data_IF_504828961231
#
_entry.id   IF_504828961231
#
_cell.length_a   1.000
_cell.length_b   1.000
_cell.length_c   1.000
_cell.angle_alpha   90.00
_cell.angle_beta   90.00
_cell.angle_gamma   90.00
#
_symmetry.space_group_name_H-M   'P 1'
#
loop_
_entity.id
_entity.type
_entity.pdbx_description
1 polymer ?
#
# COMPACT_ATOMS: atom_id res chain seq x y z
N UNK A 1 -5.71 17.69 -16.42
CA UNK A 1 -4.66 16.96 -16.46
C UNK A 1 -4.59 15.69 -17.12
N UNK A 2 -3.66 15.20 -17.95
CA UNK A 2 -4.24 14.08 -18.36
C UNK A 2 -3.26 12.82 -18.45
N UNK A 3 -3.17 11.87 -18.37
CA UNK A 3 -2.44 10.21 -18.07
C UNK A 3 -2.82 9.15 -18.63
N UNK A 4 -2.00 8.34 -18.94
CA UNK A 4 -2.40 7.31 -19.77
C UNK A 4 -2.95 6.25 -18.49
N UNK A 5 -4.28 5.86 -18.79
CA UNK A 5 -4.93 4.88 -18.26
C UNK A 5 -4.67 3.44 -18.75
N UNK A 6 -3.95 2.45 -18.02
CA UNK A 6 -4.31 1.21 -18.78
C UNK A 6 -5.72 0.99 -18.31
N UNK A 7 -6.54 0.98 -17.38
CA UNK A 7 -8.04 0.57 -17.91
C UNK A 7 -8.18 0.77 -19.68
N UNK A 8 -8.27 2.29 -20.07
CA UNK A 8 -8.96 2.57 -21.24
C UNK A 8 -7.89 2.54 -21.86
N UNK A 9 -6.62 1.67 -21.89
CA UNK A 9 -5.58 1.58 -23.03
C UNK A 9 -5.45 3.10 -23.69
N UNK A 10 -5.15 4.35 -22.74
CA UNK A 10 -4.93 5.54 -23.99
C UNK A 10 -4.77 6.35 -23.08
N UNK A 11 -4.07 7.88 -22.97
CA UNK A 11 -3.81 9.24 -22.64
C UNK A 11 -5.92 9.14 -22.44
N UNK A 12 -6.33 9.85 -20.94
CA UNK A 12 -7.46 9.92 -20.77
C UNK A 12 -6.84 11.48 -19.63
N UNK A 13 -8.44 12.48 -20.23
CA UNK A 13 -8.42 13.37 -19.05
C UNK A 13 -8.89 13.16 -17.63
N UNK A 14 -8.14 13.05 -16.35
CA UNK A 14 -8.60 13.05 -15.19
C UNK A 14 -10.15 13.59 -14.69
N UNK A 15 -10.47 13.39 -14.23
CA UNK A 15 -12.40 13.34 -14.01
C UNK A 15 -12.26 13.46 -12.55
N UNK A 16 -11.89 14.27 -11.53
CA UNK A 16 -12.37 13.78 -9.87
C UNK A 16 -14.05 13.26 -9.86
N UNK A 17 -13.88 12.70 -8.96
CA UNK A 17 -15.20 12.16 -8.63
C UNK A 17 -16.02 13.21 -7.70
N UNK A 18 -15.42 13.57 -7.17
CA UNK A 18 -15.80 15.39 -6.59
C UNK A 18 -15.05 16.40 -6.86
N UNK A 19 -15.43 17.93 -6.74
CA UNK A 19 -15.10 19.08 -7.94
C UNK A 19 -13.49 19.36 -7.01
N UNK A 20 -12.38 19.53 -7.47
CA UNK A 20 -11.15 19.71 -6.76
C UNK A 20 -10.54 18.95 -6.05
N UNK A 21 -11.37 17.46 -6.26
CA UNK A 21 -10.68 16.48 -5.25
C UNK A 21 -10.60 15.71 -5.97
N UNK A 22 -8.84 14.79 -6.00
CA UNK A 22 -8.48 13.53 -5.83
C UNK A 22 -8.21 12.79 -5.09
N UNK A 23 -8.67 11.12 -5.19
CA UNK A 23 -8.49 10.09 -4.12
C UNK A 23 -7.25 9.27 -5.19
N UNK A 24 -5.90 8.76 -4.21
CA UNK A 24 -5.02 8.08 -4.74
C UNK A 24 -4.88 6.88 -4.02
N UNK A 25 -4.84 5.38 -4.63
CA UNK A 25 -4.27 4.60 -4.21
C UNK A 25 -3.04 4.30 -4.55
N UNK A 26 -1.77 4.34 -3.61
CA UNK A 26 -0.95 3.76 -4.42
C UNK A 26 -0.20 2.22 -3.16
N UNK A 27 0.07 1.83 -3.95
CA UNK A 27 0.64 0.54 -3.25
C UNK A 27 1.74 0.88 -2.69
N UNK A 28 2.17 0.42 -1.66
CA UNK A 28 3.53 1.15 -0.32
C UNK A 28 3.96 -0.35 -0.43
N UNK A 29 5.29 -0.30 0.23
CA UNK A 29 6.18 -1.29 0.37
C UNK A 29 6.21 -2.78 1.57
N UNK A 30 6.55 -3.77 0.75
CA UNK A 30 6.55 -4.81 1.95
C UNK A 30 7.67 -4.82 2.90
N UNK A 31 7.64 -4.52 4.48
CA UNK A 31 8.29 -4.16 5.21
C UNK A 31 9.30 -5.16 5.94
N UNK A 32 10.06 -6.17 5.09
CA UNK A 32 10.80 -7.35 5.64
C UNK A 32 12.72 -7.08 5.31
N UNK A 33 13.10 -6.46 4.56
CA UNK A 33 13.82 -6.04 3.69
C UNK A 33 14.34 -4.19 3.58
N UNK A 34 15.68 -3.51 3.12
CA UNK A 34 15.64 -2.26 2.76
C UNK A 34 15.57 -2.23 0.94
N UNK A 35 14.05 -1.55 0.82
CA UNK A 35 14.11 -1.04 -0.76
C UNK A 35 15.54 -1.09 -1.66
N UNK A 36 15.03 -1.62 -2.77
CA UNK A 36 16.16 -1.67 -3.93
C UNK A 36 15.62 -0.61 -4.66
N UNK A 37 16.76 0.21 -5.66
CA UNK A 37 16.44 1.20 -6.69
C UNK A 37 14.72 0.88 -7.56
N UNK A 38 14.42 -0.27 -7.56
CA UNK A 38 13.06 -0.88 -8.54
C UNK A 38 12.15 -0.05 -8.07
N UNK A 39 11.93 -0.31 -6.74
CA UNK A 39 11.22 -0.02 -5.50
C UNK A 39 10.97 1.46 -5.34
N UNK A 40 12.00 2.11 -5.30
CA UNK A 40 12.17 3.48 -5.34
C UNK A 40 11.99 4.51 -6.28
N UNK A 41 11.97 3.91 -7.63
CA UNK A 41 11.49 4.42 -8.75
C UNK A 41 10.09 4.44 -8.66
N UNK A 42 9.30 3.30 -8.11
CA UNK A 42 7.44 3.62 -8.03
C UNK A 42 7.39 4.82 -7.15
N UNK A 43 8.30 4.84 -5.96
CA UNK A 43 7.52 5.56 -5.02
C UNK A 43 7.78 7.54 -5.71
N UNK A 44 9.06 7.18 -6.48
CA UNK A 44 9.43 8.72 -6.74
C UNK A 44 8.45 9.45 -7.95
N UNK A 45 7.82 8.11 -8.86
CA UNK A 45 6.98 8.87 -9.50
C UNK A 45 5.47 8.77 -9.23
N UNK A 46 5.05 8.25 -7.94
CA UNK A 46 4.01 8.32 -7.19
C UNK A 46 4.10 9.98 -6.63
N UNK A 47 5.50 10.51 -5.90
CA UNK A 47 5.54 11.77 -5.45
C UNK A 47 5.68 12.60 -6.52
N UNK A 48 5.83 12.53 -7.81
CA UNK A 48 6.25 13.66 -9.09
C UNK A 48 4.47 13.64 -9.12
N UNK A 49 4.13 12.66 -9.26
CA UNK A 49 2.42 12.78 -9.98
C UNK A 49 1.51 13.52 -8.54
N UNK A 50 1.50 13.37 -7.51
CA UNK A 50 1.28 13.64 -5.80
C UNK A 50 1.57 15.58 -6.14
N UNK A 51 2.80 15.64 -6.64
CA UNK A 51 3.39 17.06 -6.29
C UNK A 51 2.55 17.98 -7.71
N UNK A 52 2.64 17.13 -8.81
CA UNK A 52 1.74 17.97 -9.93
C UNK A 52 0.28 18.38 -9.46
N UNK A 53 0.08 17.27 -9.09
CA UNK A 53 -1.50 17.81 -8.69
C UNK A 53 -1.70 18.24 -7.82
N UNK A 54 -1.04 18.75 -6.63
CA UNK A 54 -1.16 20.21 -5.81
C UNK A 54 -0.86 21.07 -6.38
N UNK A 55 -0.17 20.88 -7.17
CA UNK A 55 0.69 22.30 -7.70
C UNK A 55 -0.59 22.92 -8.59
N UNK A 56 -1.35 21.96 -9.68
CA UNK A 56 -2.35 22.22 -10.25
C UNK A 56 -3.80 22.62 -9.43
N UNK A 57 -3.87 22.69 -8.00
CA UNK A 57 -4.77 22.92 -7.17
C UNK A 57 -5.75 22.28 -7.01
N UNK A 58 -5.31 20.91 -6.95
CA UNK A 58 -5.83 19.88 -6.48
C UNK A 58 -6.13 19.57 -4.99
N UNK A 59 -6.88 19.42 -4.17
CA UNK A 59 -7.23 18.70 -2.95
C UNK A 59 -6.86 16.71 -2.95
N UNK A 60 -5.32 16.32 -2.98
CA UNK A 60 -5.17 15.50 -2.74
C UNK A 60 -4.97 14.40 -1.79
N UNK A 61 -6.45 13.20 -1.59
CA UNK A 61 -6.17 12.68 -0.46
C UNK A 61 -5.46 11.40 -0.90
N UNK A 62 -4.24 10.95 -0.42
CA UNK A 62 -3.46 9.92 -0.63
C UNK A 62 -3.39 9.07 0.19
N UNK A 63 -3.50 7.52 0.07
CA UNK A 63 -3.25 6.46 0.90
C UNK A 63 -2.10 5.88 0.32
N UNK A 64 -1.14 5.24 1.18
CA UNK A 64 -0.01 3.90 1.01
C UNK A 64 -0.05 3.00 2.32
N UNK A 65 -0.20 1.57 1.88
CA UNK A 65 0.01 0.63 3.28
C UNK A 65 1.63 0.51 3.14
N UNK A 66 1.75 0.51 4.42
CA UNK A 66 3.03 -0.73 4.84
C UNK A 66 2.23 -2.03 4.85
N UNK A 67 2.95 -3.40 3.74
CA UNK A 67 2.36 -4.86 4.30
C UNK A 67 3.67 -4.72 5.21
N UNK A 68 3.02 -4.71 5.78
CA UNK A 68 3.58 -5.37 7.94
C UNK A 68 3.59 -6.97 8.36
N UNK A 69 2.60 -7.98 7.27
CA UNK A 69 2.08 -9.18 7.78
C UNK A 69 1.42 -9.48 6.64
N UNK A 70 1.13 -10.83 6.50
CA UNK A 70 0.98 -11.75 5.53
C UNK A 70 1.30 -11.72 3.94
N UNK A 71 2.49 -11.33 3.86
CA UNK A 71 3.38 -11.76 2.40
C UNK A 71 4.18 -12.90 2.12
N UNK A 72 3.39 -13.96 1.66
CA UNK A 72 4.23 -15.09 1.51
C UNK A 72 5.55 -15.01 0.59
N UNK A 73 6.29 -15.82 1.06
CA UNK A 73 7.62 -16.26 0.40
C UNK A 73 7.06 -16.61 -1.17
N UNK A 74 6.38 -17.57 -1.73
CA UNK A 74 6.07 -17.77 -2.99
C UNK A 74 4.90 -17.24 -3.41
N UNK A 75 4.87 -16.95 -4.98
CA UNK A 75 3.23 -17.21 -5.20
C UNK A 75 2.16 -17.79 -5.98
N UNK A 76 2.49 -18.88 -4.11
CA UNK A 76 1.79 -20.14 -4.02
C UNK A 76 1.09 -20.04 -2.72
N UNK A 77 -0.37 -20.21 -2.45
CA UNK A 77 -0.99 -20.10 -1.28
C UNK A 77 -0.47 -20.84 -0.32
N UNK A 78 0.59 -21.29 0.18
CA UNK A 78 1.44 -21.59 1.06
C UNK A 78 2.89 -21.19 1.14
N UNK A 79 3.08 -20.94 2.35
CA UNK A 79 4.55 -20.73 2.47
C UNK A 79 4.41 -19.94 3.90
N UNK A 80 5.74 -19.99 4.01
CA UNK A 80 6.53 -19.29 5.05
C UNK A 80 6.41 -17.52 5.04
N UNK A 81 5.91 -16.58 6.28
CA UNK A 81 5.65 -15.47 6.00
C UNK A 81 7.20 -14.77 5.87
N UNK A 82 7.54 -13.98 4.95
CA UNK A 82 8.82 -13.48 4.31
C UNK A 82 9.62 -12.85 5.90
N UNK A 83 8.23 -12.18 6.51
CA UNK A 83 8.85 -11.12 8.04
C UNK A 83 9.11 -12.89 8.97
N UNK A 84 8.59 -13.31 9.61
CA UNK A 84 8.81 -14.71 10.03
C UNK A 84 10.01 -14.93 9.23
N UNK A 85 10.80 -15.35 8.58
CA UNK A 85 11.71 -15.85 7.84
C UNK A 85 12.80 -15.15 8.12
N UNK A 86 12.39 -13.53 8.17
CA UNK A 86 13.44 -12.72 8.39
C UNK A 86 14.02 -12.50 10.37
N UNK A 87 12.50 -12.30 10.89
CA UNK A 87 12.79 -12.33 12.31
C UNK A 87 13.55 -13.58 12.89
N UNK A 88 13.99 -14.64 12.49
CA UNK A 88 14.21 -15.80 12.59
C UNK A 88 16.04 -15.57 12.14
N UNK A 89 16.06 -15.15 11.30
CA UNK A 89 17.33 -14.95 11.23
C UNK A 89 18.15 -13.56 11.85
N UNK A 90 17.15 -12.66 12.31
CA UNK A 90 17.88 -11.50 12.92
C UNK A 90 17.52 -11.73 14.32
N UNK A 91 17.29 -13.03 14.70
CA UNK A 91 16.61 -13.59 16.21
C UNK A 91 16.03 -12.74 17.17
N UNK A 92 14.69 -11.58 15.92
CA UNK A 92 13.80 -10.66 16.69
C UNK A 92 12.34 -11.09 16.12
N UNK A 93 11.38 -10.16 16.51
CA UNK A 93 9.95 -10.78 16.80
C UNK A 93 9.74 -9.93 14.79
N UNK A 94 8.92 -10.79 14.33
CA UNK A 94 8.33 -10.34 12.57
C UNK A 94 8.17 -9.18 13.22
N UNK A 95 7.20 -8.50 14.20
CA UNK A 95 6.84 -7.15 14.11
C UNK A 95 7.85 -5.78 14.13
N UNK A 96 8.85 -6.70 15.00
CA UNK A 96 10.31 -5.92 15.37
C UNK A 96 11.08 -5.65 13.86
N UNK A 97 11.00 -6.63 13.26
CA UNK A 97 11.33 -6.53 11.72
C UNK A 97 10.71 -5.47 10.68
N UNK A 98 9.53 -5.98 10.66
CA UNK A 98 8.28 -4.30 10.43
C UNK A 98 8.95 -3.28 10.82
N UNK A 99 9.00 -2.92 11.68
CA UNK A 99 8.63 -1.49 12.63
C UNK A 99 10.59 -0.85 12.11
N UNK A 100 11.48 -2.06 11.76
CA UNK A 100 12.49 -1.68 11.88
C UNK A 100 12.44 -0.79 10.45
N UNK A 101 12.31 -2.24 9.70
CA UNK A 101 12.19 -1.62 7.59
C UNK A 101 10.96 -0.45 7.69
N UNK A 102 9.91 -0.12 8.12
CA UNK A 102 9.18 0.76 8.00
C UNK A 102 10.09 2.07 8.59
N UNK A 103 11.06 2.49 9.74
CA UNK A 103 11.82 3.45 9.57
C UNK A 103 12.88 3.47 8.70
N UNK A 104 13.76 2.53 8.03
CA UNK A 104 14.33 2.85 7.05
C UNK A 104 13.65 3.28 5.89
N UNK A 105 12.75 2.95 5.58
CA UNK A 105 11.94 3.74 4.58
C UNK A 105 11.59 4.94 4.36
N UNK A 106 11.13 5.30 5.82
CA UNK A 106 10.97 7.20 6.08
C UNK A 106 12.48 7.41 6.42
N UNK A 107 13.27 7.10 6.53
CA UNK A 107 14.56 7.72 6.39
C UNK A 107 15.22 7.54 4.71
N UNK A 108 14.77 6.73 3.78
CA UNK A 108 14.86 6.92 2.23
C UNK A 108 14.27 7.69 2.02
N UNK A 109 13.10 7.79 2.19
CA UNK A 109 12.02 8.85 1.61
C UNK A 109 12.57 10.03 2.09
N UNK A 110 12.85 10.44 3.36
CA UNK A 110 13.88 11.90 3.50
C UNK A 110 14.50 11.79 2.89
N UNK A 111 15.63 11.55 2.80
CA UNK A 111 16.71 11.59 1.65
C UNK A 111 16.27 11.76 0.08
N UNK A 112 15.54 11.23 -0.10
CA UNK A 112 14.75 11.72 -1.64
C UNK A 112 14.09 12.77 -1.82
N UNK A 113 14.13 13.24 -0.56
CA UNK A 113 12.65 14.47 -0.59
C UNK A 113 11.45 13.70 -1.23
N UNK A 114 11.03 12.62 -0.62
CA UNK A 114 9.67 12.29 -1.17
C UNK A 114 8.74 12.34 0.35
N UNK A 115 7.27 12.85 -0.08
CA UNK A 115 6.63 14.11 0.63
C UNK A 115 5.71 12.46 1.24
N UNK A 116 5.00 12.82 2.35
CA UNK A 116 4.27 11.39 2.97
C UNK A 116 3.08 11.45 2.56
N UNK A 117 1.91 10.47 2.65
CA UNK A 117 0.73 10.66 1.59
C UNK A 117 -0.15 11.50 1.59
N UNK A 118 0.01 12.23 2.71
CA UNK A 118 -1.08 13.45 3.16
C UNK A 118 -0.13 14.48 2.71
N UNK A 119 0.62 15.07 2.12
CA UNK A 119 1.55 15.79 1.38
C UNK A 119 2.14 16.82 2.26
N UNK A 120 2.70 16.24 3.33
CA UNK A 120 3.57 16.55 3.95
C UNK A 120 4.98 16.33 3.73
N UNK A 121 5.91 17.09 4.45
CA UNK A 121 7.10 16.49 4.48
C UNK A 121 7.44 16.11 5.57
N UNK A 122 7.96 14.89 5.22
CA UNK A 122 8.63 13.90 6.82
C UNK A 122 9.35 13.94 7.25
N UNK A 123 8.70 14.60 9.08
CA UNK A 123 9.91 14.83 9.98
C UNK A 123 10.75 13.86 10.27
N UNK A 124 11.87 14.49 10.70
CA UNK A 124 13.42 13.91 10.74
C UNK A 124 13.22 13.03 12.34
N UNK A 125 12.29 13.08 13.02
CA UNK A 125 11.83 13.04 14.41
C UNK A 125 10.66 11.93 14.17
N UNK A 126 10.31 11.07 13.35
CA UNK A 126 8.89 10.77 12.54
C UNK A 126 9.42 9.42 12.62
N UNK A 127 8.75 8.22 12.95
CA UNK A 127 9.44 7.22 13.43
C UNK A 127 7.88 6.28 12.80
N UNK A 128 8.13 4.93 13.32
CA UNK A 128 7.28 3.76 12.40
C UNK A 128 5.49 3.81 13.57
N UNK A 129 5.87 4.47 14.84
CA UNK A 129 4.37 4.76 14.97
C UNK A 129 3.64 5.95 14.62
N UNK A 130 3.89 6.88 14.28
CA UNK A 130 3.84 8.12 13.83
C UNK A 130 3.02 8.28 12.12
N UNK A 131 3.34 6.82 11.35
CA UNK A 131 2.96 6.59 9.89
C UNK A 131 1.80 6.96 9.68
N UNK A 132 0.46 6.52 10.31
CA UNK A 132 -0.87 6.34 10.30
C UNK A 132 -1.27 7.94 10.22
N UNK A 133 -0.57 9.11 10.81
CA UNK A 133 -0.87 10.19 10.94
C UNK A 133 -0.58 11.32 9.55
N UNK A 134 0.30 10.40 8.95
CA UNK A 134 0.79 11.26 7.82
C UNK A 134 0.30 10.49 6.69
N UNK A 135 -1.07 9.40 6.62
CA UNK A 135 -1.74 8.59 5.68
C UNK A 135 -0.78 7.72 5.03
N UNK A 136 -0.13 6.99 5.49
CA UNK A 136 0.09 5.77 5.72
C UNK A 136 -0.62 4.52 6.73
N UNK A 137 -0.78 3.70 6.08
CA UNK A 137 -1.61 2.46 6.31
C UNK A 137 -1.03 1.24 6.91
N UNK A 138 -1.14 0.69 7.85
CA UNK A 138 -0.41 -0.28 8.32
C UNK A 138 -1.52 -1.89 8.08
N UNK A 139 -1.18 -3.00 7.57
CA UNK A 139 -1.84 -3.94 7.10
C UNK A 139 -2.53 -4.55 8.82
N UNK A 140 -1.56 -4.72 9.68
CA UNK A 140 -1.54 -5.29 10.91
C UNK A 140 -2.42 -4.64 11.76
N UNK A 141 -2.82 -2.71 11.89
CA UNK A 141 -3.72 -2.46 12.40
C UNK A 141 -5.28 -2.35 11.83
N UNK A 142 -4.97 -2.61 10.66
CA UNK A 142 -6.26 -3.20 9.60
C UNK A 142 -6.90 -4.25 9.81
N UNK A 143 -6.21 -5.61 10.51
CA UNK A 143 -7.01 -7.01 10.28
C UNK A 143 -8.13 -6.85 10.59
N UNK A 144 -8.71 -6.49 11.65
CA UNK A 144 -10.19 -6.84 11.87
C UNK A 144 -11.29 -6.37 11.01
N UNK A 145 -10.85 -5.23 10.51
CA UNK A 145 -11.60 -4.35 9.19
C UNK A 145 -11.37 -5.32 7.97
N UNK A 146 -9.96 -5.98 7.63
CA UNK A 146 -10.47 -6.92 6.61
C UNK A 146 -11.07 -7.72 6.78
N UNK A 147 -11.35 -8.52 7.98
CA UNK A 147 -12.15 -9.93 8.39
C UNK A 147 -13.19 -9.30 8.12
N UNK A 148 -13.84 -8.43 8.29
CA UNK A 148 -15.06 -8.21 8.19
C UNK A 148 -15.43 -7.64 6.73
N UNK A 149 -14.74 -7.01 5.93
CA UNK A 149 -14.83 -6.87 4.34
C UNK A 149 -14.98 -8.18 3.71
N UNK A 150 -14.28 -9.37 4.20
CA UNK A 150 -14.42 -10.77 3.92
C UNK A 150 -15.52 -10.90 4.43
N UNK A 151 -15.97 -11.03 5.55
CA UNK A 151 -17.23 -12.20 5.93
C UNK A 151 -18.26 -11.09 5.12
N UNK A 152 -18.26 -9.98 4.56
CA UNK A 152 -19.68 -8.69 4.13
C UNK A 152 -19.66 -9.52 2.61
N UNK A 153 -17.67 -10.13 2.15
CA UNK A 153 -18.11 -10.42 0.57
C UNK A 153 -18.82 -11.98 0.50
N UNK A 154 -18.34 -13.04 1.72
CA UNK A 154 -19.45 -14.42 2.15
C UNK A 154 -20.61 -14.40 2.25
N UNK A 155 -21.38 -13.33 2.76
CA UNK A 155 -22.74 -13.08 3.43
C UNK A 155 -23.27 -12.52 1.72
N UNK A 156 -22.60 -11.93 1.24
CA UNK A 156 -23.00 -11.80 -0.12
C UNK A 156 -23.46 -12.97 -1.86
N UNK A 157 -22.30 -13.79 -1.02
CA UNK A 157 -22.12 -15.13 -2.11
C UNK A 157 -20.83 -14.77 -3.12
N UNK A 158 -19.89 -13.97 -2.43
CA UNK A 158 -18.99 -13.41 -3.79
C UNK A 158 -17.93 -13.71 -3.44
N UNK A 159 -18.00 -15.81 -2.23
CA UNK A 159 -16.72 -15.95 -1.92
C UNK A 159 -16.85 -17.38 -1.96
N UNK A 160 -16.15 -18.12 -2.26
CA UNK A 160 -15.83 -19.60 -2.39
C UNK A 160 -14.77 -20.04 -1.14
N UNK A 161 -15.24 -21.20 -0.43
CA UNK A 161 -14.02 -21.68 0.46
C UNK A 161 -13.13 -23.07 -0.08
N UNK A 162 -12.12 -23.08 0.64
CA UNK A 162 -11.70 -24.40 -0.09
C UNK A 162 -10.73 -25.17 1.44
N UNK A 163 -10.04 -25.89 1.71
CA UNK A 163 -9.69 -26.57 2.79
C UNK A 163 -8.48 -25.86 3.40
N UNK A 164 -7.94 -24.68 2.53
CA UNK A 164 -6.87 -24.01 2.58
C UNK A 164 -7.06 -22.34 2.55
N UNK A 165 -8.14 -21.67 2.70
CA UNK A 165 -8.57 -20.49 2.37
C UNK A 165 -9.96 -19.61 1.64
N UNK A 166 -10.44 -18.79 2.05
CA UNK A 166 -11.29 -18.30 1.60
C UNK A 166 -10.76 -17.35 0.34
N UNK A 167 -11.56 -17.76 -1.13
CA UNK A 167 -11.25 -17.24 -2.21
C UNK A 167 -12.40 -16.66 -2.68
N UNK A 168 -12.24 -14.83 -3.75
CA UNK A 168 -12.82 -14.20 -3.98
C UNK A 168 -13.72 -14.86 -5.64
N UNK A 169 -14.27 -15.04 -6.32
CA UNK A 169 -15.05 -15.51 -7.24
C UNK A 169 -15.64 -14.24 -7.71
N UNK A 170 -14.29 -14.55 -9.33
CA UNK A 170 -14.44 -13.70 -9.98
C UNK A 170 -15.53 -13.72 -10.67
N UNK A 171 -16.09 -14.89 -11.39
CA UNK A 171 -16.68 -14.97 -12.27
C UNK A 171 -17.80 -14.44 -11.28
N UNK A 172 -18.46 -13.98 -10.35
CA UNK A 172 -19.76 -13.05 -9.93
C UNK A 172 -19.56 -11.66 -10.24
N UNK A 173 -18.46 -11.26 -10.60
CA UNK A 173 -18.72 -9.96 -11.28
C UNK A 173 -18.01 -9.84 -12.55
N UNK A 174 -19.87 -9.32 -13.40
CA UNK A 174 -19.36 -9.25 -14.73
C UNK A 174 -18.68 -8.40 -15.87
N UNK A 175 -18.34 -7.80 -14.81
CA UNK A 175 -17.05 -6.65 -15.43
C UNK A 175 -15.22 -6.83 -15.03
N UNK A 176 -15.32 -8.09 -14.35
CA UNK A 176 -13.83 -8.07 -14.07
C UNK A 176 -13.04 -8.80 -15.23
N UNK A 177 -12.26 -8.34 -16.13
CA UNK A 177 -11.45 -8.92 -16.75
C UNK A 177 -9.64 -8.39 -16.83
#
# INVERSE_FOLDING_TARGET
>A
MKLYSTLDKGIVEIQPLKQNQISIYSCGPTVYYRMHIGNIRAYINWDILHRALIYLGYDVKRVMNFTDVGHMSHDEDFGEDKMDREAEKEGITAIDVANKYINTVLEDFRALNILAPDGQVIPENMDYQDVESYGWMRATNNINRMIELVQMMEKNGYTYETEQAVYFDVNKVSDYT
#
